data_IF_559007773184
#
_entry.id   IF_559007773184
#
_cell.length_a   1.000
_cell.length_b   1.000
_cell.length_c   1.000
_cell.angle_alpha   90.00
_cell.angle_beta   90.00
_cell.angle_gamma   90.00
#
_symmetry.space_group_name_H-M   'P 1'
#
loop_
_entity.id
_entity.type
_entity.pdbx_description
1 polymer ?
#
# COMPACT_ATOMS: atom_id res chain seq x y z
N UNK A 1 9.97 -14.95 20.75
CA UNK A 1 10.03 -14.32 18.96
C UNK A 1 9.23 -12.93 19.61
N UNK A 2 9.95 -11.95 18.65
CA UNK A 2 9.41 -10.90 18.82
C UNK A 2 7.93 -10.67 17.79
N UNK A 3 7.21 -9.59 18.36
CA UNK A 3 5.86 -9.81 17.58
C UNK A 3 6.37 -8.76 16.19
N UNK A 4 5.08 -9.77 15.42
CA UNK A 4 5.26 -9.56 14.06
C UNK A 4 3.44 -8.85 13.85
N UNK A 5 3.44 -7.98 14.87
CA UNK A 5 1.99 -7.19 14.72
C UNK A 5 1.63 -6.56 13.44
N UNK A 6 2.80 -5.92 13.09
CA UNK A 6 2.79 -4.22 12.13
C UNK A 6 2.58 -5.28 10.74
N UNK A 7 3.40 -6.43 10.32
CA UNK A 7 3.75 -7.13 9.40
C UNK A 7 2.06 -7.89 8.81
N UNK A 8 1.67 -8.41 10.21
CA UNK A 8 0.08 -9.19 10.12
C UNK A 8 -0.63 -8.42 10.00
N UNK A 9 -0.57 -6.78 10.49
CA UNK A 9 -1.87 -5.89 9.82
C UNK A 9 -1.58 -5.58 8.34
N UNK A 10 -0.38 -5.45 7.82
CA UNK A 10 -0.22 -4.65 6.37
C UNK A 10 -0.21 -6.01 5.90
N UNK A 11 -0.57 -7.08 5.54
CA UNK A 11 -0.96 -8.00 4.95
C UNK A 11 -2.22 -8.34 4.88
N UNK A 12 -2.92 -8.42 5.86
CA UNK A 12 -4.60 -8.22 5.41
C UNK A 12 -5.01 -7.00 4.84
N UNK A 13 -4.34 -5.42 4.93
CA UNK A 13 -4.76 -4.61 4.25
C UNK A 13 -4.33 -4.97 2.78
N UNK A 14 -3.14 -5.21 2.57
CA UNK A 14 -2.67 -5.66 1.44
C UNK A 14 -3.55 -6.71 0.52
N UNK A 15 -4.39 -7.55 0.96
CA UNK A 15 -5.32 -8.48 0.66
C UNK A 15 -6.79 -7.67 0.21
N UNK A 16 -6.79 -7.21 1.16
CA UNK A 16 -7.95 -6.14 1.20
C UNK A 16 -7.60 -5.19 -0.03
N UNK A 17 -6.84 -4.22 -0.32
CA UNK A 17 -6.22 -3.31 -1.47
C UNK A 17 -6.56 -4.05 -2.80
N UNK A 18 -6.05 -5.54 -3.00
CA UNK A 18 -5.82 -6.48 -3.80
C UNK A 18 -7.38 -6.92 -4.44
N UNK A 19 -7.99 -7.33 -3.13
CA UNK A 19 -9.59 -7.63 -3.34
C UNK A 19 -10.51 -6.30 -4.48
N UNK A 20 -10.15 -5.28 -3.67
CA UNK A 20 -10.53 -3.89 -4.07
C UNK A 20 -10.14 -3.84 -5.96
N UNK A 21 -9.15 -3.99 -6.02
CA UNK A 21 -8.31 -4.32 -7.44
C UNK A 21 -9.15 -5.11 -8.52
N UNK A 22 -9.32 -6.02 -7.77
CA UNK A 22 -9.97 -7.47 -8.57
C UNK A 22 -11.31 -7.11 -8.85
N UNK A 23 -12.14 -6.35 -8.01
CA UNK A 23 -13.16 -6.06 -8.48
C UNK A 23 -13.15 -4.62 -9.59
N UNK A 24 -12.58 -4.00 -9.57
CA UNK A 24 -12.26 -2.85 -11.18
C UNK A 24 -11.92 -4.11 -12.21
N UNK A 25 -11.30 -4.72 -11.75
CA UNK A 25 -10.86 -6.20 -13.37
C UNK A 25 -11.87 -6.87 -13.55
N UNK A 26 -13.12 -7.07 -12.58
CA UNK A 26 -14.61 -6.95 -12.87
C UNK A 26 -15.24 -6.45 -13.92
N UNK A 27 -15.53 -5.31 -13.19
CA UNK A 27 -16.35 -4.05 -13.69
C UNK A 27 -15.68 -3.28 -14.84
N UNK A 28 -14.76 -3.29 -15.24
CA UNK A 28 -13.90 -2.80 -16.60
C UNK A 28 -14.54 -3.88 -18.46
N UNK A 29 -14.55 -2.81 -19.16
CA UNK A 29 -15.67 -2.99 -19.99
C UNK A 29 -17.49 -3.55 -19.58
N UNK A 30 -18.10 -3.31 -18.64
CA UNK A 30 -19.21 -3.47 -18.62
C UNK A 30 -20.11 -2.41 -18.29
N UNK A 31 -20.50 -1.73 -17.02
CA UNK A 31 -21.31 -0.45 -16.81
C UNK A 31 -20.17 1.08 -16.47
N UNK A 32 -19.93 1.93 -16.84
CA UNK A 32 -18.94 3.04 -16.59
C UNK A 32 -19.29 3.41 -14.84
N UNK A 33 -20.52 3.53 -14.42
CA UNK A 33 -20.84 3.99 -13.45
C UNK A 33 -20.14 2.33 -12.17
N UNK A 34 -20.37 1.38 -12.49
CA UNK A 34 -19.85 0.63 -11.92
C UNK A 34 -18.22 0.09 -11.95
N UNK A 35 -17.85 0.62 -12.84
CA UNK A 35 -16.04 0.78 -13.14
C UNK A 35 -16.10 1.96 -12.48
N UNK A 36 -16.04 3.02 -12.04
CA UNK A 36 -15.66 4.22 -11.81
C UNK A 36 -16.34 3.96 -10.23
N UNK A 37 -17.52 3.70 -9.16
CA UNK A 37 -17.54 3.27 -8.23
C UNK A 37 -16.38 2.66 -7.72
N UNK A 38 -16.63 1.24 -8.11
CA UNK A 38 -15.21 -0.01 -7.97
C UNK A 38 -13.86 1.02 -7.79
N UNK A 39 -13.17 1.87 -8.91
CA UNK A 39 -11.95 2.47 -8.77
C UNK A 39 -11.87 3.65 -7.78
N UNK A 40 -13.20 3.73 -7.85
CA UNK A 40 -13.06 5.17 -6.17
C UNK A 40 -12.57 4.28 -5.14
N UNK A 41 -13.19 3.33 -5.06
CA UNK A 41 -13.14 2.90 -3.55
C UNK A 41 -11.90 2.18 -3.74
N UNK A 42 -11.56 1.40 -4.74
CA UNK A 42 -9.94 1.01 -4.77
C UNK A 42 -8.92 1.88 -4.35
N UNK A 43 -9.13 3.67 -5.38
CA UNK A 43 -8.24 3.82 -5.02
C UNK A 43 -8.01 4.38 -3.67
N UNK A 44 -9.19 4.97 -3.38
CA UNK A 44 -9.12 5.16 -2.15
C UNK A 44 -8.71 4.46 -0.71
N UNK A 45 -8.56 3.30 -0.52
CA UNK A 45 -7.97 2.58 0.47
C UNK A 45 -6.83 2.16 -0.05
N UNK A 46 -6.14 2.26 -1.09
CA UNK A 46 -4.97 2.52 -1.54
C UNK A 46 -4.26 3.92 -1.26
N UNK A 47 -4.55 4.91 -1.07
CA UNK A 47 -4.33 6.42 -0.39
C UNK A 47 -4.53 6.37 1.02
N UNK A 48 -5.32 5.81 1.94
CA UNK A 48 -5.63 5.67 2.84
C UNK A 48 -4.27 4.04 3.51
N UNK A 49 -4.23 3.20 3.14
CA UNK A 49 -2.79 2.37 3.09
C UNK A 49 -1.57 3.31 3.07
N UNK A 50 -1.12 4.14 1.81
CA UNK A 50 0.18 4.92 1.54
C UNK A 50 -0.04 5.87 3.23
N UNK A 51 -1.00 6.57 3.21
CA UNK A 51 -1.01 7.53 4.57
C UNK A 51 -0.64 6.93 5.60
N UNK A 52 -1.18 5.69 5.83
CA UNK A 52 -1.08 4.76 7.67
C UNK A 52 0.31 4.40 7.11
N UNK A 53 0.69 4.12 6.19
CA UNK A 53 2.35 3.47 6.26
C UNK A 53 3.59 4.89 6.68
N UNK A 54 3.01 5.79 5.81
CA UNK A 54 4.43 7.32 5.70
C UNK A 54 4.00 8.13 7.08
N UNK A 55 2.39 8.01 7.91
CA UNK A 55 2.39 8.84 8.70
C UNK A 55 1.73 8.21 10.08
N UNK A 56 1.91 6.54 9.70
CA UNK A 56 1.86 5.84 11.52
C UNK A 56 3.24 4.90 11.61
N UNK A 57 3.05 4.06 10.46
CA UNK A 57 4.86 3.41 10.13
C UNK A 57 6.09 3.49 10.17
N UNK A 58 5.95 4.46 8.91
CA UNK A 58 8.00 5.12 8.55
C UNK A 58 7.74 6.38 9.59
N UNK A 59 6.83 7.01 10.36
CA UNK A 59 7.62 8.15 11.10
C UNK A 59 8.39 7.50 12.78
N UNK A 60 8.07 6.64 12.93
CA UNK A 60 8.79 5.68 13.84
C UNK A 60 9.56 5.19 13.72
N UNK A 61 10.52 4.85 12.60
CA UNK A 61 11.31 4.57 12.49
C UNK A 61 12.12 5.06 11.32
N UNK A 62 13.62 5.32 11.79
CA UNK A 62 14.45 6.29 11.10
C UNK A 62 16.10 5.49 10.79
N UNK A 63 15.66 4.79 9.50
CA UNK A 63 17.47 4.01 9.67
C UNK A 63 18.52 5.01 9.61
N UNK A 64 19.52 4.82 9.46
CA UNK A 64 20.67 5.80 9.48
C UNK A 64 21.00 5.38 8.46
N UNK A 65 21.30 7.03 7.50
CA UNK A 65 21.77 7.03 6.30
C UNK A 65 22.68 6.07 5.42
N UNK A 66 23.67 5.62 5.99
CA UNK A 66 24.58 4.48 5.95
C UNK A 66 24.02 3.51 5.53
N UNK A 67 22.83 2.81 6.30
CA UNK A 67 22.37 1.62 6.26
C UNK A 67 22.31 1.30 5.17
N UNK A 68 22.19 -0.32 4.43
CA UNK A 68 21.02 -0.68 3.64
C UNK A 68 19.64 -0.22 3.99
N UNK A 69 18.88 -0.47 5.66
CA UNK A 69 17.59 -0.53 5.47
C UNK A 69 17.39 0.79 4.92
N UNK A 70 18.08 1.85 5.21
CA UNK A 70 17.44 3.66 4.23
C UNK A 70 17.47 3.69 2.86
N UNK A 71 18.09 2.70 2.31
CA UNK A 71 17.75 2.35 0.65
C UNK A 71 16.95 1.60 0.63
N UNK A 72 16.32 0.99 1.28
CA UNK A 72 15.10 0.03 1.01
C UNK A 72 13.78 1.15 1.31
N UNK A 73 13.90 2.24 2.50
CA UNK A 73 12.67 3.12 2.20
C UNK A 73 13.00 4.26 1.42
N UNK A 74 13.95 5.05 0.88
CA UNK A 74 14.16 5.68 -0.33
C UNK A 74 13.43 4.77 -1.33
N UNK A 75 13.64 3.80 -1.95
CA UNK A 75 13.37 2.84 -2.99
C UNK A 75 12.02 2.90 -2.64
N UNK A 76 11.26 2.51 -1.44
CA UNK A 76 9.82 2.26 -0.92
C UNK A 76 9.08 4.03 -1.78
N UNK A 77 9.66 5.02 -1.36
CA UNK A 77 8.91 6.26 -1.90
C UNK A 77 8.83 6.40 -2.70
N UNK A 78 10.41 6.08 -3.90
CA UNK A 78 9.95 6.13 -5.21
C UNK A 78 8.60 5.36 -5.80
N UNK A 79 8.42 3.95 -5.22
CA UNK A 79 7.70 2.95 -5.41
C UNK A 79 5.96 3.84 -5.54
N UNK A 80 6.01 4.50 -4.03
CA UNK A 80 4.67 4.93 -4.06
C UNK A 80 4.41 6.31 -4.95
N UNK A 81 5.39 6.70 -5.37
CA UNK A 81 5.13 7.84 -6.17
C UNK A 81 4.72 7.43 -7.97
N UNK A 82 5.38 6.32 -8.35
CA UNK A 82 5.02 5.38 -9.39
C UNK A 82 3.73 4.71 -9.13
N UNK A 83 3.23 4.26 -8.35
CA UNK A 83 2.02 3.37 -8.22
C UNK A 83 1.02 4.76 -8.33
N UNK A 84 1.10 6.24 -7.32
CA UNK A 84 0.14 7.45 -7.17
C UNK A 84 0.01 8.03 -8.82
N UNK A 85 1.31 8.22 -9.43
CA UNK A 85 1.11 8.58 -11.20
C UNK A 85 0.12 7.43 -11.57
N UNK A 86 0.27 6.18 -11.66
CA UNK A 86 -0.44 5.31 -12.31
C UNK A 86 -2.08 5.26 -12.16
N UNK A 87 -2.33 5.63 -10.57
CA UNK A 87 -3.32 5.61 -10.11
C UNK A 87 -4.08 6.83 -11.09
N UNK A 88 -3.32 8.29 -11.16
CA UNK A 88 -3.48 9.31 -11.64
C UNK A 88 -4.02 9.68 -12.96
N UNK A 89 -2.88 8.42 -13.40
CA UNK A 89 -2.98 8.29 -15.21
C UNK A 89 -4.30 7.86 -15.28
N UNK A 90 -4.67 6.45 -14.78
CA UNK A 90 -6.30 5.27 -14.90
C UNK A 90 -7.10 6.29 -15.01
N UNK A 91 -7.72 7.48 -13.31
CA UNK A 91 -8.33 8.12 -13.26
C UNK A 91 -8.92 9.14 -14.35
N UNK A 92 -7.72 9.82 -15.10
CA UNK A 92 -8.31 10.94 -15.83
C UNK A 92 -9.08 9.99 -17.25
N UNK A 93 -8.15 9.06 -17.42
CA UNK A 93 -8.11 8.19 -18.92
C UNK A 93 -9.85 6.82 -18.21
N UNK A 94 -10.58 7.09 -17.13
CA UNK A 94 -10.87 5.69 -16.60
C UNK A 94 -12.28 5.32 -17.74
N UNK A 95 -12.63 6.32 -18.70
CA UNK A 95 -13.04 6.15 -19.87
C UNK A 95 -13.01 4.82 -20.42
N UNK A 96 -11.36 4.94 -20.81
CA UNK A 96 -10.82 4.30 -21.89
C UNK A 96 -9.69 3.34 -21.00
N UNK A 97 -9.64 2.86 -19.56
CA UNK A 97 -8.23 2.29 -19.38
C UNK A 97 -8.71 0.84 -19.42
N UNK A 98 -7.53 0.34 -20.50
CA UNK A 98 -7.22 -0.84 -20.63
C UNK A 98 -6.95 -2.18 -19.81
N UNK A 99 -7.49 -3.28 -20.12
CA UNK A 99 -7.13 -4.49 -19.25
C UNK A 99 -5.34 -4.24 -18.95
N UNK A 100 -4.66 -3.92 -19.76
CA UNK A 100 -3.71 -4.32 -19.90
C UNK A 100 -2.68 -3.66 -19.11
N UNK A 101 -3.49 -2.13 -19.32
CA UNK A 101 -2.93 -0.84 -18.38
C UNK A 101 -3.06 -1.33 -16.92
N UNK A 102 -4.43 -1.94 -16.16
CA UNK A 102 -4.71 -2.53 -14.67
C UNK A 102 -3.89 -3.63 -14.42
N UNK A 103 -3.58 -4.93 -15.54
CA UNK A 103 -2.93 -5.38 -15.32
C UNK A 103 -1.21 -4.92 -15.33
N UNK A 104 -0.75 -4.70 -16.12
CA UNK A 104 0.68 -3.46 -15.58
C UNK A 104 0.49 -2.97 -13.99
N UNK A 105 -0.44 -2.50 -14.13
CA UNK A 105 -0.57 -1.84 -12.65
C UNK A 105 -0.84 -3.04 -11.58
N UNK A 106 -1.26 -4.21 -11.35
CA UNK A 106 -1.39 -5.15 -10.66
C UNK A 106 0.29 -5.44 -10.21
N UNK A 107 0.58 -5.76 -11.13
CA UNK A 107 2.04 -6.71 -11.10
C UNK A 107 3.08 -5.52 -10.18
N UNK A 108 2.97 -4.40 -10.61
CA UNK A 108 3.49 -3.67 -9.88
C UNK A 108 3.22 -3.21 -8.50
N UNK A 109 2.11 -3.58 -8.18
CA UNK A 109 1.68 -3.50 -6.66
C UNK A 109 1.63 -4.81 -5.79
N UNK A 110 1.62 -5.67 -6.75
CA UNK A 110 2.40 -7.14 -5.99
C UNK A 110 3.79 -6.83 -5.86
N UNK A 111 4.77 -6.45 -6.84
CA UNK A 111 6.11 -6.34 -6.06
C UNK A 111 6.27 -5.36 -5.39
N UNK A 112 5.89 -4.69 -4.58
CA UNK A 112 6.10 -3.44 -4.07
C UNK A 112 5.13 -3.97 -2.41
N UNK A 113 4.17 -4.57 -2.62
CA UNK A 113 3.67 -5.48 -1.42
C UNK A 113 4.57 -6.18 -0.96
N UNK A 114 5.11 -7.19 -2.14
CA UNK A 114 6.21 -8.50 -1.72
C UNK A 114 7.26 -7.89 -1.11
N UNK A 115 8.00 -6.70 -1.60
CA UNK A 115 9.48 -5.89 -0.99
C UNK A 115 9.24 -5.70 0.40
N UNK A 116 7.65 -4.98 0.60
CA UNK A 116 7.26 -4.67 2.37
C UNK A 116 7.74 -5.84 3.29
N UNK A 117 6.34 -6.60 2.61
CA UNK A 117 5.96 -7.76 3.43
C UNK A 117 7.19 -8.59 4.25
N UNK A 118 8.71 -8.42 2.86
CA UNK A 118 9.84 -9.42 3.08
C UNK A 118 11.21 -8.43 3.84
N UNK A 119 11.37 -7.41 3.41
CA UNK A 119 11.93 -6.23 3.78
C UNK A 119 11.95 -4.72 4.85
N UNK A 120 10.53 -4.68 4.37
CA UNK A 120 10.54 -3.89 5.67
C UNK A 120 10.07 -3.77 6.71
N UNK A 121 8.46 -4.48 6.74
CA UNK A 121 8.07 -4.49 8.20
C UNK A 121 8.45 -5.77 8.92
N UNK A 122 9.30 -6.50 8.54
CA UNK A 122 9.86 -7.69 9.65
C UNK A 122 10.81 -6.69 10.02
N UNK A 123 11.56 -6.02 9.37
CA UNK A 123 12.32 -5.00 10.03
C UNK A 123 12.01 -3.80 11.23
N UNK A 124 11.42 -3.22 10.54
CA UNK A 124 10.68 -2.44 11.75
C UNK A 124 9.90 -2.95 13.16
N UNK A 125 9.56 -4.35 12.61
CA UNK A 125 8.32 -5.54 14.17
C UNK A 125 10.10 -5.72 15.10
N UNK A 126 11.06 -5.97 14.11
CA UNK A 126 12.29 -6.43 14.92
C UNK A 126 13.00 -5.13 15.64
N UNK A 127 13.25 -4.17 15.41
CA UNK A 127 14.01 -3.09 15.84
C UNK A 127 13.14 -1.50 16.57
N UNK A 128 11.94 -1.85 16.39
CA UNK A 128 11.12 -1.01 17.13
C UNK A 128 10.54 -2.00 18.70
N UNK A 129 10.57 -1.14 19.73
CA UNK A 129 10.17 -1.41 21.00
C UNK A 129 8.47 -1.91 21.07
N UNK A 130 7.95 -2.69 21.71
CA UNK A 130 7.01 -3.12 21.90
C UNK A 130 5.53 -1.87 22.44
N UNK A 131 6.19 -0.83 22.93
CA UNK A 131 5.34 0.37 23.39
C UNK A 131 5.45 1.45 21.90
N UNK A 132 6.13 1.41 21.31
CA UNK A 132 5.87 2.12 19.88
C UNK A 132 5.43 1.32 18.78
N UNK A 133 5.56 0.26 19.19
CA UNK A 133 4.56 -0.84 18.16
C UNK A 133 2.97 -0.52 18.48
N UNK A 134 2.75 -0.78 19.86
CA UNK A 134 1.06 -0.73 20.41
C UNK A 134 0.92 1.45 19.79
N UNK A 135 1.90 1.93 20.15
CA UNK A 135 1.39 3.69 19.22
C UNK A 135 1.43 3.01 18.23
N UNK A 136 2.27 2.74 17.12
CA UNK A 136 1.70 2.53 15.55
C UNK A 136 0.18 2.00 15.43
N UNK A 137 -0.02 0.65 15.89
CA UNK A 137 -1.43 -0.24 15.80
C UNK A 137 -2.49 0.98 16.48
N UNK A 138 -2.47 1.58 16.92
CA UNK A 138 -3.26 2.43 17.62
C UNK A 138 -3.84 3.47 15.94
N UNK A 139 -2.50 3.88 16.15
CA UNK A 139 -2.13 5.11 14.98
C UNK A 139 -3.37 4.37 13.79
N UNK A 140 -2.81 3.01 13.77
CA UNK A 140 -3.19 2.37 12.29
C UNK A 140 -4.86 2.37 12.30
N UNK A 141 -5.27 1.62 13.54
CA UNK A 141 -6.75 1.82 13.90
C UNK A 141 -7.57 3.02 13.73
N UNK A 142 -7.05 4.17 14.02
CA UNK A 142 -8.01 5.71 13.88
C UNK A 142 -7.89 6.00 12.99
N UNK A 143 -7.14 5.59 11.68
CA UNK A 143 -7.08 6.15 10.26
C UNK A 143 -8.33 5.07 9.25
N UNK A 144 -8.48 3.37 9.81
CA UNK A 144 -9.41 2.65 9.29
C UNK A 144 -10.32 2.55 9.56
N UNK A 145 -10.77 3.21 10.94
CA UNK A 145 -11.78 3.29 11.27
C UNK A 145 -13.07 4.91 10.66
#
# INVERSE_FOLDING_TARGET
>A
MKSTAILDLMIRDHQQILANLADVEQNINKDFNLMKNSFHRFQWNLEKHFFVEERAIFLSYFPDESSENYHYFSELMDQHEKIFDSIKSMRHNLEIVERNELMNFKKMLIKHKNFEEKQIYPVIDAEIDESEKQYIIDRIQDVRL
#
